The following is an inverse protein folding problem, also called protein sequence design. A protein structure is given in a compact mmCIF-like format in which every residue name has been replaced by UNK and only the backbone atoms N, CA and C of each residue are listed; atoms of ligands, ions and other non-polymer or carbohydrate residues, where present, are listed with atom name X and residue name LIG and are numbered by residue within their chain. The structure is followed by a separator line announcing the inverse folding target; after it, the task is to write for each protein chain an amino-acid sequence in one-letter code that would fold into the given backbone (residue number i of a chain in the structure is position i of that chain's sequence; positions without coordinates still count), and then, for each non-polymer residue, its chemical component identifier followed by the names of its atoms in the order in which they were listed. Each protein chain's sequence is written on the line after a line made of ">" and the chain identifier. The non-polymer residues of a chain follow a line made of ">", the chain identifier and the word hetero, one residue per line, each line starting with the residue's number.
data_IF_603818991571
#
_entry.id   IF_603818991571
#
_cell.length_a   1.000
_cell.length_b   1.000
_cell.length_c   1.000
_cell.angle_alpha   90.00
_cell.angle_beta   90.00
_cell.angle_gamma   90.00
#
_symmetry.space_group_name_H-M   'P 1'
#
loop_
_entity.id
_entity.type
_entity.pdbx_description
1 polymer ?
#
# COMPACT_ATOMS: atom_id res chain seq x y z
N UNK A 1 5.80 3.41 15.03
CA UNK A 1 4.65 3.17 13.93
C UNK A 1 4.30 2.54 12.84
N UNK A 2 3.24 1.90 12.66
CA UNK A 2 3.27 1.07 11.69
C UNK A 2 2.85 1.59 9.98
N UNK A 3 3.81 0.56 8.95
CA UNK A 3 3.59 1.74 7.61
C UNK A 3 2.95 0.36 6.82
N UNK A 4 2.79 1.00 5.83
CA UNK A 4 1.96 0.07 4.43
C UNK A 4 3.10 0.74 3.29
N UNK A 5 3.76 0.05 2.19
CA UNK A 5 4.54 0.25 1.22
C UNK A 5 3.23 -0.38 0.01
N UNK A 6 3.04 -0.18 -1.33
CA UNK A 6 2.52 -0.75 -2.02
C UNK A 6 2.88 -0.40 -3.65
N UNK A 7 3.40 -1.21 -4.26
CA UNK A 7 3.33 -0.96 -5.94
C UNK A 7 1.98 -2.03 -6.18
N UNK A 8 1.48 -1.44 -7.03
CA UNK A 8 0.01 -2.12 -7.78
C UNK A 8 -0.11 -1.78 -9.19
N UNK A 9 -1.31 -2.47 -9.53
CA UNK A 9 -1.28 -2.07 -11.02
C UNK A 9 -2.15 -0.32 -10.96
N UNK A 10 -2.22 0.42 -12.26
CA UNK A 10 -2.67 1.61 -12.32
C UNK A 10 -3.38 1.46 -13.39
N UNK A 11 -4.82 1.72 -14.00
CA UNK A 11 -5.25 2.15 -14.70
C UNK A 11 -3.94 3.73 -15.91
N UNK A 12 -4.64 3.58 -17.19
CA UNK A 12 -3.84 5.01 -17.71
C UNK A 12 -3.39 5.98 -17.68
N UNK A 13 -4.13 6.58 -16.36
CA UNK A 13 -4.29 7.50 -15.65
C UNK A 13 -3.49 7.59 -14.66
N UNK A 14 -2.85 6.64 -14.46
CA UNK A 14 -2.08 7.04 -13.28
C UNK A 14 -3.31 6.80 -11.75
N UNK A 15 -4.42 6.23 -12.34
CA UNK A 15 -5.20 5.82 -10.67
C UNK A 15 -5.13 4.44 -10.04
N UNK A 16 -5.01 4.40 -8.95
CA UNK A 16 -4.95 3.25 -8.23
C UNK A 16 -6.20 2.72 -8.82
N UNK A 17 -6.66 1.04 -8.66
CA UNK A 17 -7.47 0.29 -9.52
C UNK A 17 -7.54 -0.83 -7.49
N UNK A 18 -6.62 -0.22 -6.30
CA UNK A 18 -6.68 -0.95 -5.53
C UNK A 18 -7.68 0.13 -4.28
N UNK A 19 -8.05 -0.11 -3.34
CA UNK A 19 -7.89 0.64 -2.18
C UNK A 19 -7.31 -0.17 -1.30
N UNK A 20 -7.28 -0.08 0.29
CA UNK A 20 -6.53 -0.35 1.05
C UNK A 20 -7.61 -0.21 2.23
N UNK A 21 -8.22 -1.08 3.22
CA UNK A 21 -9.34 -1.10 4.29
C UNK A 21 -8.35 -1.42 4.97
N UNK A 22 -8.65 -0.34 6.33
CA UNK A 22 -8.46 -0.72 7.67
C UNK A 22 -9.43 -1.35 9.01
N UNK A 23 -8.83 -1.61 9.98
CA UNK A 23 -9.55 -1.64 10.93
C UNK A 23 -9.94 -2.45 12.08
N UNK A 24 -11.18 -3.02 12.80
CA UNK A 24 -11.12 -4.28 13.51
C UNK A 24 -12.51 -4.61 12.99
N UNK A 25 -12.26 -5.93 12.30
CA UNK A 25 -13.88 -6.47 11.91
C UNK A 25 -15.21 -6.42 12.75
N UNK A 26 -16.08 -6.18 12.33
CA UNK A 26 -16.67 -5.67 10.65
C UNK A 26 -16.36 -3.93 10.52
N UNK A 27 -15.55 -3.26 11.19
CA UNK A 27 -15.60 -2.35 11.21
C UNK A 27 -13.89 -1.90 10.23
N UNK A 28 -14.45 -1.68 9.34
CA UNK A 28 -13.16 -1.59 7.71
C UNK A 28 -13.50 -0.10 7.98
N UNK A 29 -12.37 1.09 7.45
CA UNK A 29 -13.05 1.91 7.10
C UNK A 29 -11.29 2.37 5.54
N UNK A 30 -11.78 2.91 4.95
CA UNK A 30 -10.91 2.94 3.78
C UNK A 30 -9.64 3.99 4.16
N UNK A 31 -8.39 3.39 4.01
CA UNK A 31 -7.17 4.25 4.70
C UNK A 31 -6.78 4.96 3.26
N UNK A 32 -6.32 6.22 3.55
CA UNK A 32 -5.89 7.06 3.01
C UNK A 32 -4.38 6.87 2.71
N UNK A 33 -3.96 6.43 1.74
CA UNK A 33 -2.82 6.23 0.61
C UNK A 33 -2.37 7.51 -0.21
N UNK A 34 -2.91 8.14 0.15
CA UNK A 34 -1.97 9.33 -0.37
C UNK A 34 -2.18 9.37 -2.32
N UNK A 35 -1.62 10.06 -3.41
CA UNK A 35 -1.04 10.02 -4.18
C UNK A 35 -0.37 9.37 -4.60
N UNK A 36 -0.05 8.99 -5.57
CA UNK A 36 0.79 7.90 -6.53
C UNK A 36 2.07 8.93 -6.07
N UNK A 37 3.19 8.10 -5.86
CA UNK A 37 4.87 8.64 -5.85
C UNK A 37 5.06 8.41 -7.48
N UNK A 38 5.07 9.76 -7.90
CA UNK A 38 6.15 9.77 -8.87
C UNK A 38 7.61 10.74 -8.97
N UNK A 39 7.99 9.36 -8.79
CA UNK A 39 9.58 9.48 -9.48
C UNK A 39 10.45 7.92 -9.44
N UNK A 40 9.85 7.28 -8.84
CA UNK A 40 10.48 5.83 -8.21
C UNK A 40 12.00 5.87 -7.75
N UNK A 41 13.31 7.34 -7.84
CA UNK A 41 14.04 7.60 -7.91
C UNK A 41 14.56 7.02 -6.37
N UNK A 42 15.43 5.94 -5.60
CA UNK A 42 16.56 5.73 -4.48
C UNK A 42 17.89 5.56 -5.06
N UNK A 43 18.41 7.03 -4.24
CA UNK A 43 19.87 7.44 -4.37
C UNK A 43 20.41 7.60 -5.51
N UNK A 44 19.16 8.30 -6.52
CA UNK A 44 19.64 8.68 -7.85
C UNK A 44 19.53 7.49 -9.02
N UNK A 45 19.18 6.30 -8.84
CA UNK A 45 19.09 5.18 -9.52
C UNK A 45 17.51 5.18 -9.80
N UNK A 46 16.88 5.18 -10.96
CA UNK A 46 15.63 4.87 -11.51
C UNK A 46 15.19 3.12 -11.52
N UNK A 47 14.53 3.13 -9.49
CA UNK A 47 13.43 2.16 -9.66
C UNK A 47 12.45 1.97 -10.46
N UNK A 48 12.07 1.15 -11.77
CA UNK A 48 10.86 1.14 -12.15
C UNK A 48 9.68 0.69 -11.62
N UNK A 49 9.35 1.85 -9.99
CA UNK A 49 8.42 2.02 -9.76
C UNK A 49 7.37 2.92 -9.80
N UNK A 50 7.60 3.52 -10.71
CA UNK A 50 6.10 4.50 -11.24
C UNK A 50 6.95 4.99 -12.94
N UNK A 51 6.58 3.87 -13.33
CA UNK A 51 6.35 4.38 -14.98
C UNK A 51 4.65 4.18 -14.94
N UNK A 52 3.99 5.57 -15.42
CA UNK A 52 2.72 6.08 -15.04
C UNK A 52 1.95 5.07 -16.23
N UNK A 53 1.25 4.82 -15.87
CA UNK A 53 0.32 3.76 -16.29
C UNK A 53 0.37 2.44 -16.14
N UNK A 54 1.82 1.69 -15.52
CA UNK A 54 1.71 0.70 -15.39
C UNK A 54 1.64 -0.13 -14.10
N UNK A 55 2.11 0.89 -12.82
CA UNK A 55 2.27 0.75 -11.58
C UNK A 55 2.27 1.85 -11.18
N UNK A 56 1.72 2.12 -9.63
CA UNK A 56 1.96 3.15 -8.98
C UNK A 56 2.01 2.63 -7.34
N UNK A 57 3.20 3.39 -7.28
CA UNK A 57 3.85 3.35 -5.20
C UNK A 57 3.21 4.62 -4.57
N UNK A 58 2.16 3.68 -3.88
CA UNK A 58 2.26 4.39 -2.37
C UNK A 58 2.63 4.24 -0.95
N UNK A 59 3.03 5.26 -0.15
CA UNK A 59 3.34 4.79 1.25
C UNK A 59 2.00 5.73 2.03
N UNK A 60 1.77 4.94 3.26
CA UNK A 60 0.75 5.13 4.32
C UNK A 60 1.04 4.82 5.84
N UNK A 61 0.79 5.64 6.77
CA UNK A 61 0.98 5.19 8.06
C UNK A 61 -0.52 4.43 8.60
N UNK A 62 -0.39 3.20 9.00
CA UNK A 62 -1.52 2.71 9.50
C UNK A 62 -1.67 2.71 11.06
N UNK A 63 -2.79 3.68 11.09
CA UNK A 63 -3.50 3.73 12.88
C UNK A 63 -2.89 2.76 13.93
N UNK A 64 -2.90 3.10 14.63
CA UNK A 64 -2.34 2.50 16.25
C UNK A 64 -4.02 1.16 16.05
N UNK A 65 -3.56 0.28 16.88
CA UNK A 65 -4.71 -0.68 16.98
C UNK A 65 -5.35 -1.38 15.79
N UNK A 66 -5.01 -1.30 15.03
CA UNK A 66 -5.33 -1.97 13.51
C UNK A 66 -5.38 -3.44 13.78
N UNK A 67 -5.74 -4.38 13.68
CA UNK A 67 -5.51 -5.72 13.28
C UNK A 67 -5.88 -6.45 12.13
N UNK A 68 -6.94 -6.13 11.11
CA UNK A 68 -7.43 -6.48 10.32
C UNK A 68 -6.90 -5.51 8.97
N UNK A 69 -6.21 -5.65 7.86
CA UNK A 69 -5.68 -5.12 7.08
C UNK A 69 -6.39 -5.71 5.44
N UNK A 70 -7.03 -5.08 4.57
CA UNK A 70 -7.54 -6.19 3.26
C UNK A 70 -7.01 -5.09 2.28
N UNK A 71 -6.33 -5.52 1.18
CA UNK A 71 -6.41 -4.93 -0.46
C UNK A 71 -7.61 -5.40 -1.24
N UNK A 72 -8.37 -4.24 -1.72
CA UNK A 72 -9.57 -4.32 -1.49
C UNK A 72 -9.53 -4.06 -3.31
N UNK A 73 -9.99 -4.65 -4.90
CA UNK A 73 -9.94 -4.23 -6.14
C UNK A 73 -11.21 -3.43 -6.61
N UNK A 74 -11.11 -2.25 -7.00
CA UNK A 74 -11.86 -1.29 -7.25
C UNK A 74 -12.28 -0.80 -8.55
N UNK A 75 -11.77 -1.63 -9.26
CA UNK A 75 -11.86 -1.98 -10.93
C UNK A 75 -12.77 -2.89 -11.13
N UNK A 76 -13.53 -2.99 -12.25
CA UNK A 76 -14.26 -3.39 -13.14
C UNK A 76 -13.46 -5.29 -13.58
N UNK A 77 -12.53 -5.19 -13.50
CA UNK A 77 -11.60 -5.88 -13.54
C UNK A 77 -10.65 -6.92 -12.99
N UNK A 78 -10.41 -8.33 -13.50
CA UNK A 78 -9.31 -8.39 -13.01
C UNK A 78 -8.00 -7.78 -12.34
N UNK A 79 -7.43 -8.41 -11.39
CA UNK A 79 -5.85 -7.11 -11.62
C UNK A 79 -4.95 -8.09 -11.98
N UNK A 80 -3.90 -8.48 -12.72
CA UNK A 80 -3.23 -8.88 -13.05
C UNK A 80 -2.15 -8.47 -12.28
N UNK A 81 -1.30 -9.06 -11.83
CA UNK A 81 -0.12 -8.89 -11.00
C UNK A 81 1.24 -9.45 -12.10
N UNK A 82 1.20 -9.83 -12.37
CA UNK A 82 2.09 -11.13 -13.57
C UNK A 82 3.64 -10.80 -13.81
N UNK A 83 3.00 -9.35 -14.06
CA UNK A 83 4.28 -8.35 -15.18
C UNK A 83 4.40 -7.04 -14.09
N UNK A 84 5.34 -6.57 -13.56
CA UNK A 84 5.86 -5.31 -13.12
C UNK A 84 6.70 -5.67 -11.85
N UNK A 85 6.68 -6.44 -11.57
CA UNK A 85 7.01 -6.61 -9.72
C UNK A 85 6.06 -5.94 -9.12
N UNK A 86 5.40 -6.58 -9.09
CA UNK A 86 3.87 -5.77 -8.03
C UNK A 86 4.62 -6.02 -6.60
N UNK A 87 4.29 -5.37 -5.41
CA UNK A 87 4.61 -5.50 -4.22
C UNK A 87 3.49 -5.04 -3.02
N UNK A 88 3.64 -5.50 -1.97
CA UNK A 88 2.96 -5.01 -0.67
C UNK A 88 4.19 -5.51 0.72
N UNK A 89 4.37 -4.40 1.10
CA UNK A 89 5.29 -4.04 2.66
C UNK A 89 4.43 -4.06 3.23
N UNK A 90 4.19 -4.72 4.36
CA UNK A 90 3.79 -4.37 5.68
C UNK A 90 4.90 -4.08 6.81
N UNK A 91 5.08 -2.82 7.46
CA UNK A 91 6.09 -2.78 8.27
C UNK A 91 5.12 -2.11 9.82
N UNK A 92 5.34 -3.47 10.68
CA UNK A 92 4.57 -3.28 11.95
C UNK A 92 5.61 -2.79 13.42
N UNK A 93 5.46 -1.70 13.97
CA UNK A 93 6.59 -1.57 14.90
C UNK A 93 5.63 -1.54 16.06
N UNK A 94 5.74 -2.76 16.95
CA UNK A 94 5.55 -3.25 17.92
C UNK A 94 6.35 -2.83 19.48
N UNK A 95 5.44 -1.95 20.29
CA UNK A 95 6.55 -1.66 21.57
C UNK A 95 6.06 -3.01 22.63
N UNK A 96 7.38 -3.93 22.87
CA UNK A 96 6.86 -4.84 23.46
C UNK A 96 6.58 -4.28 25.29
N UNK A 97 5.66 -4.76 25.78
CA UNK A 97 5.27 -4.05 26.96
C UNK A 97 6.46 -5.29 28.10
N UNK A 98 7.73 -4.91 28.55
CA UNK A 98 8.08 -5.54 29.57
C UNK A 98 7.76 -5.49 30.93
N UNK A 99 6.74 -6.83 31.28
CA UNK A 99 6.60 -7.05 32.70
C UNK A 99 7.78 -6.95 33.62
N UNK A 100 7.57 -6.23 34.43
CA UNK A 100 9.00 -6.59 35.21
C UNK A 100 8.25 -7.33 36.34
N UNK A 101 8.41 -8.50 36.43
CA UNK A 101 8.49 -9.25 37.86
C UNK A 101 8.64 -8.99 39.19
#
# INVERSE_FOLDING_TARGET
>A
HSHIALKVPCNGNGQPQVTVVTGIAPNLNTLDIGTAINNGTLNGNQLDLSNEGKSCLYHAQIPQGITDIALVNTGNQTLSFTEGGYSVTITVHGTAIEHKD
#
